data_IF_085025097276
#
_entry.id   IF_085025097276
#
_cell.length_a   1.000
_cell.length_b   1.000
_cell.length_c   1.000
_cell.angle_alpha   90.00
_cell.angle_beta   90.00
_cell.angle_gamma   90.00
#
_symmetry.space_group_name_H-M   'P 1'
#
loop_
_entity.id
_entity.type
_entity.pdbx_description
1 polymer ?
#
# COMPACT_ATOMS: atom_id res chain seq x y z
N UNK A 1 -3.00 -43.40 -14.33
CA UNK A 1 -4.16 -41.96 -13.42
C UNK A 1 -3.72 -40.80 -13.79
N UNK A 2 -4.41 -40.09 -14.05
CA UNK A 2 -4.57 -38.22 -14.23
C UNK A 2 -3.08 -37.58 -13.11
N UNK A 3 -2.41 -37.39 -13.12
CA UNK A 3 -0.94 -37.04 -12.41
C UNK A 3 -1.51 -35.71 -11.83
N UNK A 4 -2.55 -34.87 -11.83
CA UNK A 4 -3.27 -34.23 -11.56
C UNK A 4 -3.85 -34.23 -10.70
N UNK A 5 -3.37 -33.50 -9.03
CA UNK A 5 -4.61 -32.84 -8.00
C UNK A 5 -4.70 -31.61 -7.51
N UNK A 6 -5.90 -31.34 -7.25
CA UNK A 6 -6.00 -30.18 -6.89
C UNK A 6 -5.96 -30.21 -4.91
N UNK A 7 -5.58 -29.49 -4.70
CA UNK A 7 -5.45 -29.39 -3.22
C UNK A 7 -5.44 -28.02 -2.01
N UNK A 8 -5.56 -27.80 -1.24
CA UNK A 8 -5.72 -26.61 -0.46
C UNK A 8 -4.11 -26.65 0.05
N UNK A 9 -3.31 -25.41 -0.12
CA UNK A 9 -1.83 -25.61 0.76
C UNK A 9 -1.66 -24.22 1.07
N UNK A 10 -0.81 -24.07 1.84
CA UNK A 10 0.12 -22.49 2.12
C UNK A 10 1.22 -22.84 1.17
N UNK A 11 1.78 -21.53 0.34
CA UNK A 11 2.79 -21.42 -0.43
C UNK A 11 4.07 -20.56 0.30
N UNK A 12 5.15 -20.71 0.26
CA UNK A 12 5.67 -20.02 0.63
C UNK A 12 7.33 -19.62 -0.21
N UNK A 13 7.26 -18.25 -0.73
CA UNK A 13 8.45 -17.96 -0.88
C UNK A 13 9.38 -17.25 -0.20
N UNK A 14 11.01 -17.95 0.05
CA UNK A 14 11.97 -17.09 0.47
C UNK A 14 13.36 -16.73 -0.45
N UNK A 15 13.61 -15.47 -0.07
CA UNK A 15 14.22 -14.80 -1.47
C UNK A 15 15.93 -13.96 -0.63
N UNK A 16 16.80 -14.08 -0.46
CA UNK A 16 18.01 -13.50 -0.25
C UNK A 16 18.01 -12.06 -0.45
N UNK A 17 17.81 -11.03 0.01
CA UNK A 17 18.03 -10.08 -0.59
C UNK A 17 19.00 -9.36 -0.98
N UNK A 18 19.38 -8.79 -1.96
CA UNK A 18 20.93 -7.85 -2.65
C UNK A 18 21.99 -9.36 -2.86
N UNK A 19 21.48 -10.26 -3.29
CA UNK A 19 22.86 -11.37 -3.60
C UNK A 19 23.30 -11.30 -4.76
N UNK A 20 23.09 -10.60 -5.67
CA UNK A 20 23.53 -10.18 -6.95
C UNK A 20 24.75 -8.54 -6.29
N UNK A 21 24.35 -7.94 -5.38
CA UNK A 21 25.55 -7.31 -4.76
C UNK A 21 26.76 -7.85 -4.35
N UNK A 22 26.04 -8.87 -3.52
CA UNK A 22 27.08 -9.20 -2.34
C UNK A 22 28.21 -9.93 -3.08
N UNK A 23 27.41 -10.86 -4.57
CA UNK A 23 28.71 -11.75 -6.01
C UNK A 23 29.17 -10.67 -6.10
N UNK A 24 28.95 -9.35 -6.55
CA UNK A 24 30.23 -8.39 -6.72
C UNK A 24 31.11 -8.06 -5.82
N UNK A 25 30.58 -8.27 -4.36
CA UNK A 25 31.58 -7.33 -3.49
C UNK A 25 32.36 -8.58 -3.22
N UNK A 26 32.18 -9.73 -2.76
CA UNK A 26 33.07 -11.01 -2.32
C UNK A 26 31.98 -12.31 -2.92
N UNK A 27 32.63 -13.13 -4.25
CA UNK A 27 32.03 -13.96 -4.06
C UNK A 27 31.90 -15.56 -3.26
N UNK A 28 32.55 -15.22 -2.92
CA UNK A 28 33.30 -16.24 -1.68
C UNK A 28 32.10 -16.53 -0.69
N UNK A 29 32.25 -15.05 -0.13
CA UNK A 29 31.24 -15.11 1.27
C UNK A 29 29.89 -15.18 0.74
N UNK A 30 29.35 -15.08 -0.67
CA UNK A 30 28.10 -14.88 -1.24
C UNK A 30 27.75 -16.33 -1.30
N UNK A 31 28.43 -16.88 -2.06
CA UNK A 31 28.25 -18.83 -2.42
C UNK A 31 27.87 -19.26 -0.80
N UNK A 32 28.86 -19.02 0.18
CA UNK A 32 28.75 -19.43 1.45
C UNK A 32 27.63 -19.19 2.15
N UNK A 33 27.16 -17.86 2.28
CA UNK A 33 26.04 -17.09 2.48
C UNK A 33 24.85 -18.27 1.83
N UNK A 34 24.92 -18.32 0.80
CA UNK A 34 23.56 -19.10 -0.32
C UNK A 34 23.48 -20.62 0.18
N UNK A 35 24.95 -21.40 -0.06
CA UNK A 35 24.79 -22.56 0.50
C UNK A 35 24.39 -22.66 2.19
N UNK A 36 24.71 -22.22 3.24
CA UNK A 36 24.12 -22.21 4.59
C UNK A 36 22.69 -21.83 3.88
N UNK A 37 21.72 -20.70 3.57
CA UNK A 37 20.67 -20.48 3.23
C UNK A 37 19.91 -21.84 3.07
N UNK A 38 20.49 -22.51 1.74
CA UNK A 38 19.69 -23.85 1.27
C UNK A 38 20.16 -25.09 2.25
N UNK A 39 20.66 -24.87 3.02
CA UNK A 39 21.02 -25.96 4.19
C UNK A 39 19.98 -26.19 5.19
N UNK A 40 20.05 -24.78 5.93
CA UNK A 40 18.44 -24.56 7.03
C UNK A 40 17.49 -24.64 6.34
N UNK A 41 16.81 -23.98 4.98
CA UNK A 41 15.69 -24.54 4.42
C UNK A 41 15.29 -26.10 4.64
N UNK A 42 16.41 -26.65 3.87
CA UNK A 42 16.35 -28.65 3.90
C UNK A 42 15.95 -28.93 5.49
N UNK A 43 16.69 -28.54 6.41
CA UNK A 43 16.92 -29.34 7.36
C UNK A 43 15.22 -28.64 8.41
N UNK A 44 15.49 -27.29 7.89
CA UNK A 44 14.16 -26.85 9.15
C UNK A 44 12.55 -27.80 8.32
N UNK A 45 12.81 -27.80 6.77
CA UNK A 45 11.48 -28.25 6.08
C UNK A 45 11.45 -29.87 6.51
N UNK A 46 12.33 -30.56 6.73
CA UNK A 46 12.25 -31.73 6.75
C UNK A 46 11.40 -32.13 8.50
N UNK A 47 11.65 -31.12 9.23
CA UNK A 47 11.42 -31.02 10.90
C UNK A 47 9.82 -30.70 10.68
N UNK A 48 9.43 -30.17 9.98
CA UNK A 48 8.07 -29.12 10.11
C UNK A 48 7.30 -29.42 8.25
N UNK A 49 7.42 -30.61 8.07
CA UNK A 49 6.52 -31.16 6.98
C UNK A 49 6.50 -29.91 5.96
N UNK A 50 7.69 -29.38 5.45
CA UNK A 50 7.48 -28.70 4.49
C UNK A 50 8.28 -29.35 3.58
N UNK A 51 7.61 -28.95 1.94
CA UNK A 51 8.45 -29.35 0.42
C UNK A 51 8.89 -28.45 -0.18
N UNK A 52 10.07 -28.71 -0.39
CA UNK A 52 10.74 -27.71 -0.90
C UNK A 52 10.26 -27.82 -2.58
N UNK A 53 9.74 -27.36 -3.59
CA UNK A 53 9.12 -27.39 -4.78
C UNK A 53 10.36 -27.27 -5.83
N UNK A 54 10.65 -26.03 -5.38
CA UNK A 54 11.98 -25.63 -6.16
C UNK A 54 13.01 -24.24 -6.09
N UNK A 55 14.16 -24.50 -6.18
CA UNK A 55 14.73 -22.81 -6.22
C UNK A 55 15.06 -22.02 -7.58
N UNK A 56 15.15 -20.98 -7.30
CA UNK A 56 14.46 -20.00 -7.84
C UNK A 56 15.93 -18.72 -7.70
N UNK A 57 17.11 -19.30 -8.23
CA UNK A 57 18.52 -18.53 -7.67
C UNK A 57 18.64 -18.33 -6.49
N UNK A 58 18.69 -17.27 -6.34
CA UNK A 58 18.84 -17.15 -4.74
C UNK A 58 17.38 -17.13 -3.59
N UNK A 59 16.47 -17.56 -4.45
CA UNK A 59 14.99 -17.99 -3.50
C UNK A 59 15.22 -18.96 -3.58
N UNK A 60 13.86 -19.59 -3.10
CA UNK A 60 13.17 -20.82 -3.17
C UNK A 60 11.71 -20.72 -2.57
N UNK A 61 10.97 -21.99 -3.59
CA UNK A 61 9.51 -21.97 -3.32
C UNK A 61 9.14 -23.09 -2.33
N UNK A 62 8.64 -23.41 -1.58
CA UNK A 62 8.12 -24.27 -0.46
C UNK A 62 6.53 -24.33 -0.51
N UNK A 63 6.21 -25.67 -0.37
CA UNK A 63 4.90 -25.93 0.10
C UNK A 63 4.60 -26.65 1.35
N UNK A 64 3.39 -26.59 1.66
CA UNK A 64 3.01 -26.71 3.43
C UNK A 64 1.42 -26.85 3.07
N UNK A 65 0.78 -28.22 3.81
CA UNK A 65 -0.14 -28.57 4.12
C UNK A 65 -1.19 -27.45 5.12
N UNK A 66 -0.28 -26.66 6.10
CA UNK A 66 -0.93 -25.81 7.27
C UNK A 66 0.17 -24.34 7.04
N UNK A 67 -0.94 -23.46 7.03
CA UNK A 67 -0.66 -22.45 7.53
C UNK A 67 0.24 -21.72 8.38
N UNK A 68 0.46 -22.70 9.65
CA UNK A 68 0.84 -22.90 10.80
C UNK A 68 1.64 -23.24 11.11
N UNK A 69 2.37 -24.55 9.82
CA UNK A 69 3.64 -24.91 9.92
C UNK A 69 4.27 -23.94 9.06
N UNK A 70 3.70 -23.60 8.25
CA UNK A 70 4.69 -22.54 7.04
C UNK A 70 4.70 -21.50 7.38
N UNK A 71 3.87 -20.58 8.73
CA UNK A 71 4.81 -19.52 9.74
C UNK A 71 5.46 -20.34 10.68
N UNK A 72 5.57 -21.06 11.54
CA UNK A 72 6.72 -21.74 12.14
C UNK A 72 8.11 -21.77 11.63
N UNK A 73 7.75 -23.10 10.37
CA UNK A 73 8.60 -22.60 9.39
C UNK A 73 9.95 -21.36 9.17
N UNK A 74 8.70 -20.46 8.79
CA UNK A 74 9.37 -18.99 8.06
C UNK A 74 10.17 -18.46 9.78
N UNK A 75 9.22 -18.57 10.87
CA UNK A 75 9.69 -18.03 12.12
C UNK A 75 11.39 -18.60 12.46
N UNK A 76 11.20 -19.97 12.79
CA UNK A 76 12.68 -21.03 12.98
C UNK A 76 13.79 -20.19 11.64
N UNK A 77 13.35 -20.49 10.63
CA UNK A 77 14.61 -19.82 9.51
C UNK A 77 15.16 -18.41 9.88
N UNK A 78 14.10 -17.58 9.72
CA UNK A 78 14.34 -16.05 10.03
C UNK A 78 15.29 -16.30 11.67
N UNK A 79 15.35 -16.76 12.65
CA UNK A 79 15.90 -17.27 13.85
C UNK A 79 17.58 -17.56 13.25
N UNK A 80 17.39 -18.85 12.54
CA UNK A 80 18.77 -19.49 12.52
C UNK A 80 19.53 -18.72 11.15
N UNK A 81 18.55 -17.87 10.39
CA UNK A 81 19.84 -16.99 9.25
C UNK A 81 19.94 -15.76 9.40
N UNK A 82 19.47 -14.94 10.87
CA UNK A 82 20.03 -13.85 11.38
C UNK A 82 20.98 -14.30 12.76
N UNK A 83 21.39 -15.29 13.25
CA UNK A 83 22.51 -15.56 13.71
C UNK A 83 23.97 -15.26 12.62
N UNK A 84 25.03 -14.63 13.08
CA UNK A 84 25.93 -13.92 12.26
C UNK A 84 26.78 -15.69 11.60
N UNK A 85 27.30 -15.30 10.57
CA UNK A 85 27.14 -14.30 9.48
C UNK A 85 25.64 -13.98 9.15
N UNK A 86 25.23 -12.56 8.96
CA UNK A 86 23.82 -12.61 8.69
C UNK A 86 23.16 -12.82 7.19
N UNK A 87 22.25 -13.40 6.81
CA UNK A 87 21.22 -13.85 5.51
C UNK A 87 20.28 -12.95 4.95
N UNK A 88 20.32 -12.01 5.06
CA UNK A 88 19.04 -10.78 4.79
C UNK A 88 17.97 -11.62 4.08
N UNK A 89 17.18 -12.20 4.27
CA UNK A 89 15.95 -12.96 3.57
C UNK A 89 14.62 -12.69 3.69
N UNK A 90 14.06 -12.11 2.83
CA UNK A 90 12.75 -12.01 3.38
C UNK A 90 11.62 -13.10 2.81
N UNK A 91 10.42 -13.18 3.45
CA UNK A 91 9.48 -13.87 3.45
C UNK A 91 8.03 -13.86 2.65
N UNK A 92 7.55 -14.55 2.03
CA UNK A 92 5.89 -14.36 2.25
C UNK A 92 5.55 -15.57 1.84
N UNK A 93 4.25 -15.48 2.41
CA UNK A 93 3.16 -16.83 2.63
C UNK A 93 1.87 -16.43 2.35
N UNK A 94 1.08 -17.37 1.53
CA UNK A 94 -0.81 -17.37 1.09
C UNK A 94 -0.62 -18.97 1.05
N UNK A 95 -2.22 -18.67 1.68
CA UNK A 95 -2.59 -20.05 1.32
C UNK A 95 -3.70 -20.24 0.89
N UNK A 96 -4.26 -21.02 0.01
CA UNK A 96 -5.00 -21.11 -1.29
C UNK A 96 -5.10 -22.86 -1.88
N UNK A 97 -6.12 -22.91 -3.26
CA UNK A 97 -6.18 -24.21 -3.85
C UNK A 97 -4.69 -23.83 -5.08
N UNK A 98 -4.14 -25.32 -5.35
CA UNK A 98 -3.07 -25.48 -6.34
C UNK A 98 -3.36 -26.85 -6.52
N UNK A 99 -2.55 -26.53 -8.24
CA UNK A 99 -2.61 -27.97 -8.70
C UNK A 99 -1.29 -28.27 -8.71
N UNK A 100 -1.58 -29.64 -8.57
CA UNK A 100 -0.07 -30.52 -7.95
C UNK A 100 0.14 -30.93 -9.49
N UNK A 101 0.98 -31.25 -10.23
CA UNK A 101 1.33 -31.52 -11.72
C UNK A 101 3.16 -32.33 -11.70
N UNK A 102 3.37 -33.12 -11.49
CA UNK A 102 4.69 -33.45 -11.99
C UNK A 102 5.68 -32.65 -10.81
N UNK A 103 5.15 -33.20 -9.98
CA UNK A 103 5.94 -32.27 -8.83
C UNK A 103 6.25 -30.71 -8.78
N UNK A 104 5.62 -30.07 -9.96
CA UNK A 104 5.37 -28.62 -10.00
C UNK A 104 4.19 -28.32 -9.20
N UNK A 105 4.26 -27.14 -9.10
CA UNK A 105 2.95 -26.28 -8.31
C UNK A 105 2.47 -24.84 -8.93
N UNK A 106 0.90 -24.97 -9.49
CA UNK A 106 0.50 -24.16 -10.36
C UNK A 106 -0.75 -23.75 -9.43
N UNK A 107 -1.12 -22.25 -10.05
CA UNK A 107 -2.13 -21.48 -9.04
C UNK A 107 -2.16 -20.18 -8.65
N UNK A 108 -3.01 -19.30 -9.24
CA UNK A 108 -3.41 -17.66 -8.64
C UNK A 108 -2.20 -17.43 -7.14
N UNK A 109 -2.53 -18.78 -5.88
CA UNK A 109 -1.80 -18.65 -5.09
C UNK A 109 -0.16 -18.35 -4.51
N UNK A 110 0.92 -19.01 -5.82
CA UNK A 110 1.97 -18.77 -6.13
C UNK A 110 2.13 -17.61 -6.67
N UNK A 111 1.68 -16.95 -6.94
CA UNK A 111 1.90 -15.53 -7.29
C UNK A 111 1.32 -14.74 -6.28
N UNK A 112 0.39 -14.97 -6.07
CA UNK A 112 -0.13 -14.03 -4.56
C UNK A 112 1.19 -14.34 -3.40
N UNK A 113 2.03 -15.28 -3.31
CA UNK A 113 2.73 -15.35 -2.13
C UNK A 113 3.94 -15.13 -2.32
N UNK A 114 4.51 -15.09 -3.92
CA UNK A 114 5.87 -14.51 -4.60
C UNK A 114 5.67 -12.74 -4.41
N UNK A 115 4.54 -12.20 -4.65
CA UNK A 115 4.69 -10.68 -4.63
C UNK A 115 4.24 -10.40 -2.75
N UNK A 116 3.60 -11.20 -2.20
CA UNK A 116 3.88 -10.82 -0.64
C UNK A 116 5.12 -11.12 -0.24
N UNK A 117 6.03 -11.76 -0.56
CA UNK A 117 7.55 -11.43 -0.52
C UNK A 117 7.86 -10.64 -1.19
N UNK A 118 7.62 -10.31 -2.25
CA UNK A 118 8.40 -8.85 -2.76
C UNK A 118 8.59 -7.76 -1.67
N UNK A 119 7.16 -7.62 -0.94
CA UNK A 119 6.58 -6.65 -0.30
C UNK A 119 7.51 -6.59 1.14
N UNK A 120 7.95 -7.81 1.38
CA UNK A 120 8.69 -8.00 3.22
C UNK A 120 9.91 -6.99 2.87
N UNK A 121 10.42 -6.74 4.27
CA UNK A 121 11.45 -6.04 4.13
C UNK A 121 12.80 -7.52 4.21
N UNK A 122 13.96 -7.02 4.31
CA UNK A 122 15.01 -7.60 4.72
C UNK A 122 14.96 -8.19 6.40
N UNK A 123 14.62 -9.65 6.75
CA UNK A 123 14.32 -10.60 8.02
C UNK A 123 12.60 -9.99 8.29
N UNK A 124 12.40 -10.07 7.35
CA UNK A 124 10.55 -9.65 7.27
C UNK A 124 9.92 -11.45 7.29
N UNK A 125 8.80 -11.30 7.88
CA UNK A 125 8.34 -12.59 7.07
C UNK A 125 6.85 -12.20 6.68
N UNK A 126 6.06 -12.06 5.88
CA UNK A 126 4.74 -11.16 5.44
C UNK A 126 3.65 -12.45 4.75
N UNK A 127 2.50 -12.15 5.46
CA UNK A 127 1.35 -13.28 5.22
C UNK A 127 0.28 -12.68 4.79
N UNK A 128 -0.78 -13.09 4.13
CA UNK A 128 -1.74 -12.88 3.46
C UNK A 128 -2.79 -13.11 4.99
N UNK A 129 -3.86 -11.98 4.50
CA UNK A 129 -4.94 -12.28 5.68
C UNK A 129 -5.61 -14.02 6.02
N UNK A 130 -6.17 -14.22 5.12
CA UNK A 130 -6.21 -15.72 5.02
C UNK A 130 -5.24 -16.77 5.50
N UNK A 131 -3.31 -16.41 5.85
CA UNK A 131 -2.71 -17.53 6.65
C UNK A 131 -2.72 -16.44 8.11
N UNK A 132 -3.01 -15.22 7.78
CA UNK A 132 -3.10 -14.52 9.17
C UNK A 132 -4.29 -15.06 10.24
N UNK A 133 -5.88 -15.12 9.78
CA UNK A 133 -6.70 -15.90 10.13
C UNK A 133 -6.48 -17.31 10.91
N UNK A 134 -5.89 -18.03 10.32
CA UNK A 134 -5.52 -19.45 10.43
C UNK A 134 -4.33 -19.47 11.76
N UNK A 135 -3.13 -18.57 11.64
CA UNK A 135 -2.59 -18.56 13.23
C UNK A 135 -2.36 -17.51 14.35
N UNK A 136 -3.67 -16.68 13.86
CA UNK A 136 -4.11 -15.53 15.28
C UNK A 136 -4.05 -15.86 16.57
N UNK A 137 -4.64 -17.25 16.51
CA UNK A 137 -4.69 -18.12 17.88
C UNK A 137 -3.39 -18.84 18.15
N UNK A 138 -2.24 -19.08 17.05
CA UNK A 138 -1.31 -19.84 17.78
C UNK A 138 -0.59 -18.51 18.51
N UNK A 139 0.11 -19.59 20.17
CA UNK A 139 0.94 -19.06 20.94
C UNK A 139 2.38 -18.91 19.99
N UNK A 140 3.41 -17.89 20.02
CA UNK A 140 4.61 -18.03 19.18
C UNK A 140 4.51 -17.33 18.00
N UNK A 141 3.13 -17.29 17.44
CA UNK A 141 3.27 -16.42 16.19
C UNK A 141 2.37 -15.59 15.99
N UNK A 142 2.54 -14.62 17.00
CA UNK A 142 2.16 -12.68 17.00
C UNK A 142 2.17 -12.36 15.65
N UNK A 143 1.45 -11.56 15.28
CA UNK A 143 1.28 -11.05 13.51
C UNK A 143 0.82 -9.30 13.62
N UNK A 144 1.51 -8.49 13.22
CA UNK A 144 0.91 -7.14 13.31
C UNK A 144 0.21 -7.06 12.00
N UNK A 145 -0.86 -6.24 11.70
CA UNK A 145 -1.32 -5.65 10.03
C UNK A 145 -0.57 -4.65 9.68
N UNK A 146 0.06 -4.26 8.68
CA UNK A 146 0.77 -3.69 7.89
C UNK A 146 0.28 -2.54 7.13
N UNK A 147 -0.25 -3.29 5.96
CA UNK A 147 -1.05 -2.40 4.83
C UNK A 147 -2.14 -3.65 3.90
N UNK A 148 -3.21 -3.04 3.42
CA UNK A 148 -3.61 -3.30 1.97
C UNK A 148 -3.04 -2.68 0.44
N UNK A 149 -2.86 -3.92 0.01
CA UNK A 149 -1.98 -3.88 -1.19
C UNK A 149 -2.73 -4.20 -2.34
N UNK A 150 -3.04 -3.80 -3.49
CA UNK A 150 -3.63 -4.00 -4.74
C UNK A 150 -2.30 -4.48 -5.53
N UNK A 151 -2.72 -5.83 -5.58
CA UNK A 151 -1.70 -6.75 -6.10
C UNK A 151 -1.32 -7.41 -7.60
N UNK A 152 -1.20 -6.75 -8.46
CA UNK A 152 -1.25 -7.21 -10.17
C UNK A 152 -1.40 -8.26 -10.47
N UNK A 153 -2.64 -8.12 -11.18
CA UNK A 153 -3.57 -9.46 -12.15
C UNK A 153 -4.25 -10.12 -10.49
N UNK A 154 -4.65 -9.71 -9.35
CA UNK A 154 -5.84 -9.89 -8.35
C UNK A 154 -6.59 -8.76 -8.40
N UNK A 155 -8.04 -9.62 -8.17
CA UNK A 155 -8.97 -8.33 -8.66
C UNK A 155 -9.16 -7.74 -7.23
N UNK A 156 -9.46 -8.13 -6.06
CA UNK A 156 -9.53 -7.73 -5.02
C UNK A 156 -8.06 -7.51 -4.12
N UNK A 157 -7.88 -6.26 -3.19
CA UNK A 157 -6.39 -5.78 -2.71
C UNK A 157 -6.71 -7.07 -1.40
N UNK A 158 -5.18 -7.35 -1.18
CA UNK A 158 -4.79 -8.01 -0.18
C UNK A 158 -4.25 -7.23 0.73
N UNK A 159 -4.85 -7.74 2.39
CA UNK A 159 -4.45 -7.53 3.51
C UNK A 159 -3.21 -7.99 3.54
N UNK A 160 -2.28 -7.47 4.08
CA UNK A 160 -1.09 -7.87 4.79
C UNK A 160 -0.50 -7.69 6.06
N UNK A 161 -0.12 -9.14 6.55
CA UNK A 161 0.44 -8.82 8.22
C UNK A 161 1.85 -9.55 8.19
N UNK A 162 2.33 -9.05 9.21
CA UNK A 162 3.95 -9.44 9.65
C UNK A 162 3.80 -10.56 10.67
N UNK A 163 4.68 -11.44 10.62
CA UNK A 163 4.82 -12.82 11.41
C UNK A 163 5.89 -12.52 12.33
N UNK A 164 5.37 -11.54 13.93
CA UNK A 164 6.96 -11.00 14.70
C UNK A 164 7.67 -12.08 15.33
N UNK A 165 9.02 -11.76 14.85
CA UNK A 165 10.10 -12.47 15.33
C UNK A 165 10.68 -11.71 16.26
N UNK A 166 11.69 -12.55 16.94
CA UNK A 166 12.94 -11.53 17.91
C UNK A 166 13.88 -10.39 17.22
N UNK A 167 14.31 -10.82 16.03
CA UNK A 167 14.38 -10.05 15.46
C UNK A 167 13.46 -9.02 14.41
N UNK A 168 12.55 -8.75 14.15
CA UNK A 168 11.38 -8.17 13.70
C UNK A 168 11.81 -6.78 14.69
N UNK A 169 12.40 -5.50 14.17
CA UNK A 169 12.73 -4.69 14.12
C UNK A 169 11.47 -4.22 15.33
N UNK A 170 11.72 -3.78 16.45
CA UNK A 170 10.08 -3.42 16.91
C UNK A 170 9.49 -2.40 15.90
N UNK A 171 8.82 -2.81 15.48
CA UNK A 171 7.55 -1.87 15.00
C UNK A 171 7.01 -1.55 16.01
N UNK A 172 7.83 -0.46 16.52
CA UNK A 172 7.10 1.02 17.50
C UNK A 172 5.93 1.16 16.82
N UNK A 173 4.96 -0.01 16.33
CA UNK A 173 2.96 -0.11 16.88
C UNK A 173 2.76 1.36 17.61
N UNK A 174 3.36 2.63 17.63
CA UNK A 174 2.29 3.59 18.54
C UNK A 174 0.76 2.92 18.67
N UNK A 175 0.53 2.49 20.15
CA UNK A 175 -0.76 1.87 20.30
C UNK A 175 -1.36 3.83 20.22
N UNK A 176 -1.91 3.84 18.79
CA UNK A 176 -2.55 4.85 18.31
C UNK A 176 -2.23 5.01 17.30
N UNK A 177 -2.86 4.35 16.12
CA UNK A 177 -2.67 4.61 14.81
C UNK A 177 -2.56 6.07 14.65
N UNK A 178 -1.29 5.84 14.84
CA UNK A 178 -1.18 7.38 13.54
C UNK A 178 -1.03 7.11 12.24
N UNK A 179 -1.84 7.14 11.26
CA UNK A 179 -1.55 6.93 9.65
C UNK A 179 0.33 7.34 9.75
N UNK A 180 0.55 6.72 9.21
CA UNK A 180 1.91 7.36 8.22
C UNK A 180 1.73 8.62 7.37
N UNK A 181 2.55 9.14 9.06
CA UNK A 181 2.46 10.85 8.06
C UNK A 181 3.07 10.81 6.96
N UNK A 182 2.35 10.44 5.47
CA UNK A 182 3.08 10.87 4.19
C UNK A 182 3.73 12.28 4.23
N UNK A 183 4.95 11.64 4.29
CA UNK A 183 5.44 13.48 4.31
C UNK A 183 5.25 14.39 3.34
N UNK A 184 4.75 15.22 4.03
CA UNK A 184 3.81 16.31 3.70
C UNK A 184 4.53 17.33 2.73
N UNK A 185 4.44 16.99 1.36
CA UNK A 185 5.43 17.50 0.73
C UNK A 185 5.02 19.02 0.56
N UNK A 186 5.68 20.07 1.33
CA UNK A 186 5.73 21.71 1.58
C UNK A 186 4.69 22.70 0.52
N UNK A 187 4.68 22.30 -0.78
CA UNK A 187 4.07 22.68 -2.44
C UNK A 187 3.25 21.51 -2.59
N UNK A 188 2.49 20.86 -1.83
CA UNK A 188 1.36 20.44 -2.54
C UNK A 188 -0.18 20.86 -2.11
N UNK A 189 -1.28 20.17 -2.66
CA UNK A 189 -2.66 21.06 -2.94
C UNK A 189 -3.46 19.51 -3.05
N UNK A 190 -4.44 19.69 -2.08
CA UNK A 190 -5.73 18.73 -2.89
C UNK A 190 -6.92 20.28 -3.02
N UNK A 191 -7.65 20.05 -4.02
CA UNK A 191 -9.00 20.40 -4.24
C UNK A 191 -10.10 19.87 -3.88
N UNK A 192 -10.91 20.08 -2.72
CA UNK A 192 -11.85 19.19 -2.43
C UNK A 192 -12.90 19.39 -3.17
N UNK A 193 -14.55 18.78 -3.45
CA UNK A 193 -15.36 18.95 -4.22
C UNK A 193 -16.16 20.19 -3.71
N UNK A 194 -16.06 21.32 -4.83
CA UNK A 194 -16.95 22.26 -4.08
C UNK A 194 -18.37 21.92 -4.28
N UNK A 195 -18.93 22.31 -2.75
CA UNK A 195 -20.49 22.03 -2.37
C UNK A 195 -21.18 23.20 -3.18
N UNK A 196 -21.96 22.38 -3.80
CA UNK A 196 -23.44 23.28 -4.40
C UNK A 196 -24.68 23.57 -2.66
N UNK A 197 -24.34 24.92 -3.28
CA UNK A 197 -25.50 25.66 -2.10
C UNK A 197 -26.78 25.99 -3.17
N UNK A 198 -27.29 25.39 -4.06
CA UNK A 198 -28.24 25.86 -5.02
C UNK A 198 -29.11 24.67 -4.54
N UNK A 199 -30.63 24.92 -4.51
CA UNK A 199 -31.53 23.74 -4.57
C UNK A 199 -31.68 22.58 -5.76
N UNK A 200 -30.59 23.12 -6.99
CA UNK A 200 -31.26 22.44 -8.43
C UNK A 200 -29.73 21.32 -8.56
N UNK A 201 -30.29 20.05 -8.76
CA UNK A 201 -29.10 19.01 -8.30
C UNK A 201 -28.95 19.28 -10.12
N UNK A 202 -29.20 19.86 -11.60
CA UNK A 202 -28.35 20.13 -12.39
C UNK A 202 -27.11 20.92 -12.27
N UNK A 203 -27.77 21.51 -10.94
CA UNK A 203 -26.07 22.22 -10.45
C UNK A 203 -24.92 21.35 -9.93
N UNK A 204 -25.29 20.43 -9.67
CA UNK A 204 -24.45 19.46 -9.12
C UNK A 204 -23.09 18.89 -10.18
N UNK A 205 -23.23 19.03 -11.09
CA UNK A 205 -22.22 18.56 -12.71
C UNK A 205 -21.46 20.00 -12.76
N UNK A 206 -22.06 21.17 -12.35
CA UNK A 206 -21.28 22.41 -12.46
C UNK A 206 -20.28 22.64 -11.28
N UNK A 207 -20.51 22.67 -10.23
CA UNK A 207 -19.41 22.22 -9.18
C UNK A 207 -18.44 21.32 -9.13
N UNK A 208 -18.74 19.91 -9.87
CA UNK A 208 -17.74 18.73 -10.13
C UNK A 208 -17.09 19.53 -11.26
N UNK A 209 -17.43 20.15 -12.56
CA UNK A 209 -16.89 20.46 -13.23
C UNK A 209 -15.81 21.73 -12.81
N UNK A 210 -16.49 22.57 -11.92
CA UNK A 210 -15.37 23.97 -11.73
C UNK A 210 -14.15 23.42 -10.74
N UNK A 211 -14.77 21.86 -9.94
CA UNK A 211 -13.37 21.57 -9.21
C UNK A 211 -11.79 20.65 -10.33
N UNK A 212 -12.75 20.22 -11.25
CA UNK A 212 -12.23 19.42 -12.80
C UNK A 212 -11.07 20.70 -12.85
N UNK A 213 -11.64 21.90 -13.50
CA UNK A 213 -11.23 22.74 -14.11
C UNK A 213 -10.14 23.71 -13.45
N UNK A 214 -10.41 23.64 -11.80
CA UNK A 214 -9.70 24.46 -10.99
C UNK A 214 -7.93 23.79 -11.45
N UNK A 215 -8.61 22.10 -10.85
CA UNK A 215 -7.45 20.71 -10.33
C UNK A 215 -6.63 20.91 -11.63
N UNK A 216 -7.17 21.80 -12.90
CA UNK A 216 -6.61 21.50 -14.12
C UNK A 216 -5.51 22.69 -14.31
N UNK A 217 -5.79 23.77 -14.06
CA UNK A 217 -5.01 24.64 -13.67
C UNK A 217 -4.65 25.20 -12.84
N UNK A 218 -4.23 24.36 -11.55
CA UNK A 218 -3.33 23.84 -11.04
C UNK A 218 -1.86 23.48 -11.16
N UNK A 219 -2.46 22.33 -11.78
CA UNK A 219 -1.81 21.15 -12.37
C UNK A 219 -0.47 21.45 -13.40
N UNK A 220 -0.81 22.91 -14.09
CA UNK A 220 0.32 23.53 -14.90
C UNK A 220 1.15 24.10 -14.41
N UNK A 221 1.24 24.45 -12.81
CA UNK A 221 2.05 25.24 -11.89
C UNK A 221 3.07 24.13 -11.67
N UNK A 222 4.49 23.85 -12.36
CA UNK A 222 5.13 22.98 -12.30
C UNK A 222 5.85 22.57 -11.05
N UNK A 223 6.03 23.63 -10.27
CA UNK A 223 6.48 23.87 -8.54
C UNK A 223 5.25 23.09 -7.55
N UNK A 224 3.81 22.63 -8.12
CA UNK A 224 3.15 22.50 -6.99
C UNK A 224 2.64 21.44 -7.63
N UNK A 225 2.62 20.17 -6.47
CA UNK A 225 1.68 19.20 -6.59
C UNK A 225 0.50 19.08 -6.73
N UNK A 226 -0.12 18.45 -7.24
CA UNK A 226 -1.78 18.32 -7.11
C UNK A 226 -2.80 17.41 -7.12
N UNK A 227 -3.34 16.90 -5.98
CA UNK A 227 -3.72 15.42 -6.11
C UNK A 227 -5.30 15.44 -6.82
N UNK A 228 -4.91 13.93 -7.45
CA UNK A 228 -5.70 13.64 -8.59
C UNK A 228 -7.53 14.17 -7.93
N UNK A 229 -8.59 14.16 -9.37
CA UNK A 229 -9.48 14.24 -9.13
C UNK A 229 -10.29 13.71 -8.46
N UNK A 230 -10.00 11.93 -9.02
CA UNK A 230 -10.46 10.71 -8.25
C UNK A 230 -10.10 10.32 -6.77
N UNK A 231 -9.04 11.11 -6.30
CA UNK A 231 -8.59 10.70 -4.96
C UNK A 231 -9.26 11.88 -3.93
N UNK A 232 -9.68 13.03 -4.81
CA UNK A 232 -10.52 13.66 -3.63
C UNK A 232 -12.18 13.63 -3.70
N UNK A 233 -12.72 13.02 -4.73
CA UNK A 233 -14.10 12.73 -5.12
C UNK A 233 -14.47 11.69 -4.00
N UNK A 234 -13.79 10.81 -3.21
CA UNK A 234 -14.35 10.55 -2.03
C UNK A 234 -15.17 11.14 -0.92
N UNK A 235 -14.02 12.69 -0.72
CA UNK A 235 -14.89 12.75 0.73
C UNK A 235 -16.18 13.29 0.08
N UNK A 236 -16.68 13.46 -1.17
CA UNK A 236 -17.99 14.11 -1.39
C UNK A 236 -18.56 13.60 -0.39
N UNK A 237 -18.92 12.10 -0.74
CA UNK A 237 -20.04 11.24 0.04
C UNK A 237 -19.57 11.06 1.50
N UNK A 238 -18.44 10.76 2.15
CA UNK A 238 -17.75 10.99 3.39
C UNK A 238 -16.83 11.89 3.83
N UNK A 239 -17.83 13.43 4.17
CA UNK A 239 -17.12 14.04 4.64
C UNK A 239 -16.07 13.76 5.92
N UNK A 240 -14.86 14.22 6.07
CA UNK A 240 -13.50 14.28 7.00
C UNK A 240 -13.52 15.46 7.29
N UNK A 241 -12.97 15.86 8.77
CA UNK A 241 -11.91 17.09 8.74
C UNK A 241 -10.63 17.22 8.21
N UNK A 242 -10.38 18.57 7.89
CA UNK A 242 -9.05 18.93 7.12
C UNK A 242 -8.03 18.40 7.45
N UNK A 243 -8.07 18.33 8.55
CA UNK A 243 -6.66 17.93 8.73
C UNK A 243 -6.52 16.31 8.83
N UNK A 244 -7.86 14.99 9.08
CA UNK A 244 -7.61 14.32 8.35
C UNK A 244 -7.49 13.87 6.54
N UNK A 245 -8.15 14.41 6.23
CA UNK A 245 -8.08 14.48 4.70
C UNK A 245 -6.21 15.43 4.33
N UNK A 246 -5.91 15.75 4.78
CA UNK A 246 -4.69 16.30 4.44
C UNK A 246 -3.30 15.05 4.94
N UNK A 247 -3.52 14.57 6.32
CA UNK A 247 -2.95 12.82 6.39
C UNK A 247 -3.45 12.49 5.24
N UNK A 248 -4.40 11.91 5.24
CA UNK A 248 -4.48 10.80 4.23
C UNK A 248 -4.42 11.07 2.76
N UNK A 249 -4.28 12.67 2.47
CA UNK A 249 -3.27 12.59 1.13
C UNK A 249 -2.20 12.91 1.07
N UNK A 250 -1.49 13.71 2.16
CA UNK A 250 -0.73 13.93 2.49
C UNK A 250 0.00 15.30 1.84
N UNK A 251 -0.64 16.11 2.09
CA UNK A 251 -0.71 17.32 1.11
C UNK A 251 -0.28 19.05 2.46
N UNK A 252 0.15 19.83 1.79
CA UNK A 252 0.21 21.01 3.06
C UNK A 252 -1.00 21.48 2.90
N UNK A 253 -1.46 22.16 1.67
CA UNK A 253 -3.11 22.89 1.98
C UNK A 253 -3.86 21.83 1.26
N UNK A 254 -5.21 22.47 1.67
CA UNK A 254 -6.63 22.02 1.21
C UNK A 254 -7.26 23.16 0.27
N UNK A 255 -8.02 23.18 -0.46
CA UNK A 255 -8.66 24.04 -1.52
C UNK A 255 -10.21 23.56 -0.94
N UNK A 256 -10.99 24.30 -0.39
CA UNK A 256 -12.26 23.73 -0.62
C UNK A 256 -13.39 25.22 -0.49
N UNK A 257 -14.67 24.68 -1.35
CA UNK A 257 -15.57 26.19 -1.85
C UNK A 257 -17.01 25.60 -1.84
N UNK A 258 -17.24 26.16 -2.32
CA UNK A 258 -18.89 26.39 -2.12
C UNK A 258 -19.23 27.26 -3.71
N UNK A 259 -20.01 26.70 -4.59
CA UNK A 259 -21.17 27.38 -5.89
C UNK A 259 -22.88 27.55 -5.65
N UNK A 260 -23.01 28.83 -5.17
CA UNK A 260 -24.06 29.07 -5.54
C UNK A 260 -24.78 29.57 -6.98
N UNK A 261 -25.72 28.84 -7.77
CA UNK A 261 -26.13 29.71 -9.01
C UNK A 261 -27.38 30.70 -8.61
N UNK A 262 -28.13 31.59 -8.93
CA UNK A 262 -29.05 32.42 -8.94
C UNK A 262 -29.18 32.77 -10.46
N UNK A 263 -30.39 32.35 -11.69
CA UNK A 263 -30.56 32.98 -12.34
C UNK A 263 -29.34 32.73 -13.61
N UNK A 264 -28.73 34.06 -13.89
CA UNK A 264 -27.17 34.27 -14.62
C UNK A 264 -26.15 35.11 -13.79
N UNK A 265 -26.29 34.94 -12.06
CA UNK A 265 -25.12 35.14 -11.57
C UNK A 265 -24.76 33.92 -10.90
N UNK A 266 -23.21 33.72 -10.51
CA UNK A 266 -22.62 32.16 -9.92
C UNK A 266 -22.07 33.16 -9.11
N UNK A 267 -22.45 32.69 -7.29
CA UNK A 267 -20.86 33.26 -6.32
C UNK A 267 -20.51 31.89 -6.22
N UNK A 268 -19.03 32.00 -6.38
CA UNK A 268 -18.10 31.16 -5.90
C UNK A 268 -17.06 31.63 -4.88
N UNK A 269 -17.13 31.16 -3.65
CA UNK A 269 -16.79 30.96 -2.60
C UNK A 269 -15.04 29.77 -2.16
N UNK A 270 -13.90 30.29 -2.19
CA UNK A 270 -13.02 29.43 -2.08
C UNK A 270 -12.03 29.59 -0.68
N UNK A 271 -11.72 28.71 -0.28
CA UNK A 271 -10.82 28.78 0.91
C UNK A 271 -10.12 27.92 1.05
N UNK A 272 -8.31 28.60 0.82
CA UNK A 272 -7.08 27.63 0.76
C UNK A 272 -6.84 27.41 2.44
N UNK A 273 -6.55 26.42 3.18
CA UNK A 273 -6.44 26.05 4.42
C UNK A 273 -5.08 25.57 4.50
N UNK A 274 -4.35 25.03 5.77
CA UNK A 274 -3.36 24.84 6.32
C UNK A 274 -3.56 22.94 6.57
N UNK A 275 -3.17 22.38 5.97
CA UNK A 275 -4.11 21.24 6.51
C UNK A 275 -3.54 20.05 7.82
N UNK A 276 -2.25 20.92 8.01
CA UNK A 276 -2.00 20.65 9.32
C UNK A 276 -2.28 21.09 10.69
N UNK A 277 -2.73 22.65 10.52
CA UNK A 277 -3.39 23.70 11.67
C UNK A 277 -5.02 23.69 11.58
N UNK A 278 -5.15 23.45 10.14
CA UNK A 278 -6.90 23.95 10.11
C UNK A 278 -6.94 25.44 10.18
N UNK A 279 -6.00 26.38 9.49
CA UNK A 279 -6.22 27.66 9.77
C UNK A 279 -6.55 28.13 8.36
N UNK A 280 -7.19 29.11 8.28
CA UNK A 280 -7.54 29.47 6.70
C UNK A 280 -6.44 30.41 6.32
N UNK A 281 -5.40 29.69 5.71
CA UNK A 281 -4.59 30.62 4.71
C UNK A 281 -4.78 32.17 3.48
N UNK A 282 -6.13 31.89 3.40
CA UNK A 282 -6.84 33.01 2.16
C UNK A 282 -8.22 32.33 1.86
N UNK A 283 -8.98 33.22 1.97
CA UNK A 283 -10.29 33.02 1.48
C UNK A 283 -10.93 34.27 0.52
N UNK A 284 -11.70 34.48 -0.58
CA UNK A 284 -12.37 35.21 -1.63
C UNK A 284 -13.60 34.72 -2.19
N UNK A 285 -14.62 35.10 -2.53
CA UNK A 285 -15.44 35.14 -2.80
C UNK A 285 -15.76 35.75 -4.59
N UNK A 286 -16.31 35.51 -5.55
CA UNK A 286 -16.25 35.90 -6.63
C UNK A 286 -17.89 35.77 -7.24
N UNK A 287 -18.47 37.22 -7.49
CA UNK A 287 -19.92 37.56 -8.09
C UNK A 287 -19.51 37.28 -9.23
N UNK A 288 -19.73 36.71 -10.40
CA UNK A 288 -19.93 36.65 -11.86
C UNK A 288 -21.02 36.33 -12.43
N UNK A 289 -21.49 37.00 -13.65
CA UNK A 289 -22.10 36.25 -14.84
C UNK A 289 -21.74 34.84 -15.19
N UNK A 290 -22.85 34.18 -15.27
CA UNK A 290 -22.39 32.88 -16.15
C UNK A 290 -21.53 32.84 -17.00
N UNK A 291 -21.82 33.65 -17.91
CA UNK A 291 -20.54 33.80 -18.90
C UNK A 291 -19.16 34.00 -19.00
N UNK A 292 -18.67 34.77 -17.54
CA UNK A 292 -17.38 34.58 -17.31
C UNK A 292 -16.95 33.76 -16.59
N UNK A 293 -17.67 32.82 -16.14
CA UNK A 293 -16.71 31.15 -15.58
C UNK A 293 -15.42 30.63 -15.92
N UNK A 294 -14.92 31.02 -17.10
CA UNK A 294 -13.87 30.64 -17.28
C UNK A 294 -12.66 31.64 -16.76
N UNK A 295 -13.16 32.52 -16.87
CA UNK A 295 -12.20 33.96 -16.04
C UNK A 295 -12.00 34.02 -14.43
N UNK A 296 -13.31 33.30 -14.31
CA UNK A 296 -13.09 32.73 -12.25
C UNK A 296 -12.27 31.63 -12.16
N UNK A 297 -12.44 30.09 -12.76
CA UNK A 297 -11.05 29.48 -12.71
C UNK A 297 -9.51 30.24 -12.55
N UNK A 298 -9.52 30.92 -13.93
CA UNK A 298 -7.94 31.44 -13.54
C UNK A 298 -7.77 32.59 -12.39
N UNK A 299 -8.95 32.93 -11.81
CA UNK A 299 -8.30 33.66 -11.15
C UNK A 299 -8.59 33.56 -9.18
N UNK A 300 -8.84 32.24 -9.51
CA UNK A 300 -9.06 31.41 -8.44
C UNK A 300 -7.43 30.72 -8.16
N UNK A 301 -7.32 29.96 -9.46
CA UNK A 301 -5.51 29.46 -9.97
C UNK A 301 -4.84 30.36 -9.09
N UNK A 302 -4.82 31.59 -10.09
CA UNK A 302 -3.61 32.64 -9.62
C UNK A 302 -4.05 33.30 -8.36
N UNK A 303 -4.87 33.85 -7.51
CA UNK A 303 -4.87 33.90 -6.24
C UNK A 303 -4.16 32.59 -5.25
N UNK A 304 -4.10 31.68 -5.71
CA UNK A 304 -3.48 30.39 -4.78
C UNK A 304 -1.97 30.23 -5.32
N UNK A 305 -2.01 30.99 -6.45
CA UNK A 305 -0.18 30.51 -6.68
C UNK A 305 0.71 32.09 -6.57
N UNK A 306 -0.21 33.02 -5.75
CA UNK A 306 0.68 34.28 -5.51
C UNK A 306 0.70 34.43 -3.82
#
# INVERSE_FOLDING_TARGET
>A
MPDHSHQLAAILFADVVGYTAMMQEDEEDAVGKINRFRHSLETIAEELNGKIVQYYGDGALLLFQSSTDAAEFAKVLQMEINEPPVIPVRIGIHMGEVLLQKGNVFGDVVNIASRIQALAPPGGIYVSEIVYQNIANKKGLESVFIKQEKLKNVNDPVRIFEVLTSYSKPIIVPVALKPLEKIVEENSIAVLPFSNMSSDMEQEYFSDGLTEDIITQLSKIKALKVVSRTSVMQYKKNPKSIKEIGKELGVAVILEGSVQRSSNKVRITAQLIDAATDEHLWADSFDRSVKDIFVIQREVAISIAS
#
